data_IF_038490378494
#
_entry.id   IF_038490378494
#
_cell.length_a   1.000
_cell.length_b   1.000
_cell.length_c   1.000
_cell.angle_alpha   90.00
_cell.angle_beta   90.00
_cell.angle_gamma   90.00
#
_symmetry.space_group_name_H-M   'P 1'
#
loop_
_entity.id
_entity.type
_entity.pdbx_description
1 polymer ?
#
# COMPACT_ATOMS: atom_id res chain seq x y z
N UNK A 1 -6.09 12.90 -8.54
CA UNK A 1 -5.82 13.93 -9.12
C UNK A 1 -4.66 13.98 -10.59
N UNK A 2 -5.58 14.07 -11.48
CA UNK A 2 -4.89 13.59 -12.69
C UNK A 2 -3.82 15.18 -12.76
N UNK A 3 -2.72 14.10 -13.70
CA UNK A 3 -1.24 15.07 -13.52
C UNK A 3 -0.64 15.34 -12.36
N UNK A 4 -1.21 15.15 -10.88
CA UNK A 4 -0.28 16.37 -10.00
C UNK A 4 1.05 15.33 -9.36
N UNK A 5 1.32 14.82 -10.10
CA UNK A 5 2.57 14.03 -9.39
C UNK A 5 3.51 15.12 -10.34
N UNK A 6 2.75 15.64 -11.49
CA UNK A 6 3.96 16.79 -11.82
C UNK A 6 4.50 18.10 -11.29
N UNK A 7 3.63 18.17 -10.04
CA UNK A 7 3.66 19.63 -9.23
C UNK A 7 4.21 18.94 -8.16
N UNK A 8 4.76 17.55 -8.14
CA UNK A 8 5.49 17.38 -6.47
C UNK A 8 6.25 18.34 -5.94
N UNK A 9 7.25 18.96 -6.29
CA UNK A 9 8.26 20.01 -5.81
C UNK A 9 7.02 20.95 -5.57
N UNK A 10 6.68 21.65 -6.44
CA UNK A 10 5.97 22.71 -6.20
C UNK A 10 4.94 22.92 -5.08
N UNK A 11 4.25 21.39 -4.72
CA UNK A 11 3.76 21.07 -3.65
C UNK A 11 4.14 20.90 -1.99
N UNK A 12 5.91 20.21 -2.73
CA UNK A 12 6.76 20.31 -1.32
C UNK A 12 6.79 21.80 -0.60
N UNK A 13 7.76 22.47 -1.73
CA UNK A 13 7.72 24.12 -1.55
C UNK A 13 6.84 25.24 -1.13
N UNK A 14 5.08 24.51 -0.81
CA UNK A 14 4.06 25.40 -0.77
C UNK A 14 3.97 25.19 1.02
N UNK A 15 3.95 23.66 1.67
CA UNK A 15 4.03 23.35 2.73
C UNK A 15 5.58 22.80 3.44
N UNK A 16 6.17 24.17 3.89
CA UNK A 16 7.55 23.95 3.94
C UNK A 16 7.63 23.70 5.95
N UNK A 17 6.64 23.96 6.37
CA UNK A 17 6.30 23.09 7.83
C UNK A 17 5.48 22.13 7.82
N UNK A 18 5.16 21.53 7.03
CA UNK A 18 4.66 19.82 7.45
C UNK A 18 5.96 19.23 7.51
N UNK A 19 6.00 18.61 8.70
CA UNK A 19 7.22 17.40 9.21
C UNK A 19 6.29 16.33 7.91
N UNK A 20 7.64 16.35 7.09
CA UNK A 20 7.39 14.82 6.14
C UNK A 20 7.78 13.99 7.15
N UNK A 21 6.39 13.47 7.51
CA UNK A 21 6.13 12.02 7.56
C UNK A 21 6.84 11.34 6.41
N UNK A 22 8.13 10.58 6.89
CA UNK A 22 9.11 10.32 5.35
C UNK A 22 8.55 9.53 4.05
N UNK A 23 7.37 9.21 4.43
CA UNK A 23 6.46 8.26 3.12
C UNK A 23 5.51 9.16 2.41
N UNK A 24 4.62 10.19 2.91
CA UNK A 24 4.26 11.07 2.58
C UNK A 24 3.98 12.37 2.67
N UNK A 25 2.89 13.17 1.79
CA UNK A 25 2.82 14.66 1.93
C UNK A 25 1.21 14.62 1.99
N UNK A 26 0.75 14.89 3.35
CA UNK A 26 -0.30 15.44 3.44
C UNK A 26 -0.86 16.96 2.34
N UNK A 27 -2.09 17.35 2.08
CA UNK A 27 -2.05 18.14 1.26
C UNK A 27 -3.61 19.17 1.98
N UNK A 28 -3.34 20.46 2.61
CA UNK A 28 -4.68 20.87 3.34
C UNK A 28 -5.85 20.91 2.33
N UNK A 29 -7.45 20.53 3.39
CA UNK A 29 -8.47 20.72 2.33
C UNK A 29 -8.37 22.13 1.97
N UNK A 30 -7.77 23.33 1.70
CA UNK A 30 -8.14 24.01 1.45
C UNK A 30 -7.28 24.77 0.01
N UNK A 31 -6.29 23.70 -0.23
CA UNK A 31 -5.44 23.77 -1.56
C UNK A 31 -6.16 23.59 -2.82
N UNK A 32 -5.36 24.62 -3.38
CA UNK A 32 -6.44 24.45 -5.15
C UNK A 32 -6.30 23.22 -6.01
N UNK A 33 -5.53 22.31 -5.31
CA UNK A 33 -4.99 21.34 -6.01
C UNK A 33 -5.97 20.45 -6.00
N UNK A 34 -7.07 20.34 -4.74
CA UNK A 34 -8.13 19.66 -4.54
C UNK A 34 -9.64 20.29 -5.14
N UNK A 35 -9.05 21.56 -5.97
CA UNK A 35 -10.57 21.74 -6.66
C UNK A 35 -10.85 21.62 -8.09
N UNK A 36 -9.64 20.49 -8.69
CA UNK A 36 -9.99 19.57 -9.23
C UNK A 36 -9.96 18.78 -9.62
N UNK A 37 -11.24 18.34 -10.43
CA UNK A 37 -12.24 16.95 -10.42
C UNK A 37 -11.21 15.66 -10.21
N UNK A 38 -11.33 14.64 -9.43
CA UNK A 38 -11.09 14.05 -8.93
C UNK A 38 -11.17 12.51 -10.41
N UNK A 39 -10.20 11.74 -10.31
CA UNK A 39 -11.38 10.54 -11.14
C UNK A 39 -11.05 9.71 -9.99
N UNK A 40 -12.57 8.69 -10.21
CA UNK A 40 -12.50 7.40 -9.33
C UNK A 40 -12.10 6.36 -10.31
N UNK A 41 -10.97 5.30 -10.12
CA UNK A 41 -10.86 4.49 -10.72
C UNK A 41 -11.95 3.08 -10.21
N UNK A 42 -12.21 2.91 -10.90
CA UNK A 42 -13.46 1.55 -11.12
C UNK A 42 -12.31 0.45 -11.56
N UNK A 43 -12.37 -0.86 -10.60
CA UNK A 43 -11.64 -2.01 -10.93
C UNK A 43 -12.43 -2.99 -10.29
N UNK A 44 -12.67 -4.51 -11.17
CA UNK A 44 -12.93 -5.76 -10.85
C UNK A 44 -11.98 -6.51 -10.38
N UNK A 45 -11.80 -8.09 -9.64
CA UNK A 45 -11.71 -8.56 -9.50
C UNK A 45 -10.01 -8.69 -10.34
N UNK A 46 -8.99 -8.90 -10.06
CA UNK A 46 -7.86 -9.22 -10.55
C UNK A 46 -7.32 -7.91 -11.48
N UNK A 47 -8.26 -7.06 -11.48
CA UNK A 47 -7.34 -5.29 -12.28
C UNK A 47 -6.22 -4.54 -10.93
N UNK A 48 -5.41 -4.70 -11.59
CA UNK A 48 -4.26 -3.80 -11.39
C UNK A 48 -3.95 -2.31 -11.34
N UNK A 49 -4.17 -1.61 -10.32
CA UNK A 49 -4.17 -0.06 -10.38
C UNK A 49 -2.85 0.26 -10.24
N UNK A 50 -2.20 1.15 -11.23
CA UNK A 50 -0.90 1.66 -11.14
C UNK A 50 -0.95 3.00 -11.06
N UNK A 51 0.07 3.79 -10.28
CA UNK A 51 0.19 5.04 -9.79
C UNK A 51 1.74 5.71 -10.00
N UNK A 52 1.55 7.06 -10.14
CA UNK A 52 3.11 7.56 -9.51
C UNK A 52 3.43 7.67 -8.34
N UNK A 53 4.00 7.53 -7.60
CA UNK A 53 3.87 7.91 -5.88
C UNK A 53 3.63 8.67 -5.50
N UNK A 54 4.18 10.37 -6.16
CA UNK A 54 3.69 11.25 -6.36
C UNK A 54 2.55 12.31 -6.54
N UNK A 55 1.40 11.21 -7.11
CA UNK A 55 0.30 11.74 -7.23
C UNK A 55 -0.49 11.89 -5.65
N UNK A 56 -1.49 12.94 -5.87
CA UNK A 56 -2.00 13.21 -5.11
C UNK A 56 -3.29 12.28 -5.32
N UNK A 57 -3.59 11.58 -4.37
CA UNK A 57 -4.84 10.19 -4.22
C UNK A 57 -5.58 9.93 -2.75
N UNK A 58 -6.26 9.30 -2.61
CA UNK A 58 -7.31 9.54 -1.63
C UNK A 58 -8.03 8.25 -1.56
N UNK A 59 -7.99 7.52 -0.24
CA UNK A 59 -9.09 6.55 -0.87
C UNK A 59 -10.90 6.90 -0.32
N UNK A 60 -11.64 6.45 -0.93
CA UNK A 60 -12.95 7.20 -0.47
C UNK A 60 -13.77 5.74 0.18
N UNK A 61 -14.38 5.85 1.58
CA UNK A 61 -14.85 4.42 1.99
C UNK A 61 -16.06 3.80 0.67
N UNK A 62 -16.07 2.76 1.09
CA UNK A 62 -17.43 1.66 0.19
C UNK A 62 -18.55 2.78 0.79
N UNK A 63 -19.65 2.53 -0.46
CA UNK A 63 -20.73 2.58 -0.18
C UNK A 63 -21.11 2.32 0.91
N UNK A 64 -21.91 3.20 2.08
CA UNK A 64 -22.45 2.44 3.27
C UNK A 64 -23.86 1.62 2.82
N UNK A 65 -23.76 0.46 3.76
CA UNK A 65 -24.88 -0.12 3.64
C UNK A 65 -26.08 0.19 4.14
N UNK A 66 -27.14 0.48 3.51
CA UNK A 66 -28.49 0.96 4.29
C UNK A 66 -28.16 0.64 6.01
N UNK A 67 -28.32 1.77 7.06
CA UNK A 67 -27.95 1.90 8.07
C UNK A 67 -28.94 1.34 9.05
N UNK A 68 -30.09 0.59 8.32
CA UNK A 68 -30.86 -0.63 9.26
C UNK A 68 -30.64 -1.95 9.62
N UNK A 69 -29.42 -2.13 8.55
CA UNK A 69 -29.30 -3.93 8.83
C UNK A 69 -27.99 -3.81 10.07
N UNK A 70 -28.10 -3.81 11.17
CA UNK A 70 -27.04 -4.80 12.18
C UNK A 70 -26.19 -5.79 11.45
N UNK A 71 -25.30 -5.64 11.28
CA UNK A 71 -24.30 -6.97 10.46
C UNK A 71 -24.76 -7.96 10.89
N UNK A 72 -25.85 -8.77 11.08
CA UNK A 72 -25.93 -10.23 11.44
C UNK A 72 -25.12 -10.81 10.69
N UNK A 73 -23.82 -11.92 11.51
CA UNK A 73 -22.63 -12.07 11.09
C UNK A 73 -23.04 -13.43 9.93
N UNK A 74 -24.16 -13.87 9.82
CA UNK A 74 -24.42 -14.80 8.79
C UNK A 74 -25.15 -14.47 7.70
N UNK A 75 -25.51 -13.11 7.69
CA UNK A 75 -25.70 -12.64 6.43
C UNK A 75 -25.07 -11.24 5.78
N UNK A 76 -23.96 -11.29 6.33
CA UNK A 76 -22.66 -11.04 5.51
C UNK A 76 -22.30 -11.81 3.93
N UNK A 77 -23.47 -11.22 3.15
CA UNK A 77 -23.66 -11.68 2.01
C UNK A 77 -22.33 -11.66 1.15
N UNK A 78 -21.96 -10.18 1.27
CA UNK A 78 -21.12 -9.59 0.10
C UNK A 78 -19.73 -8.58 0.54
N UNK A 79 -19.04 -8.69 0.00
CA UNK A 79 -17.41 -7.95 0.73
C UNK A 79 -18.04 -6.41 0.47
N UNK A 80 -17.74 -5.57 0.74
CA UNK A 80 -17.91 -3.90 0.09
C UNK A 80 -16.78 -4.02 -0.13
N UNK A 81 -15.15 -4.26 -0.62
CA UNK A 81 -14.01 -3.71 -0.90
C UNK A 81 -12.84 -4.78 -0.25
N UNK A 82 -12.47 -5.46 -1.30
CA UNK A 82 -10.65 -6.38 -0.59
C UNK A 82 -9.81 -5.71 -1.59
N UNK A 83 -8.45 -5.28 -1.15
CA UNK A 83 -7.30 -4.47 -2.01
C UNK A 83 -6.14 -5.19 -1.20
N UNK A 84 -5.00 -5.73 -2.53
CA UNK A 84 -3.76 -5.57 -1.97
C UNK A 84 -3.12 -4.59 -2.15
N UNK A 85 -2.67 -4.03 -1.46
CA UNK A 85 -1.14 -2.75 -1.90
C UNK A 85 -0.20 -3.53 -2.02
N UNK A 86 0.32 -3.34 -3.12
CA UNK A 86 1.95 -3.65 -3.61
C UNK A 86 2.50 -2.21 -3.56
N UNK A 87 3.99 -2.07 -2.98
CA UNK A 87 4.55 -1.16 -3.07
C UNK A 87 5.69 -1.39 -4.27
N UNK A 88 5.96 -0.90 -5.23
CA UNK A 88 7.27 -1.69 -6.25
C UNK A 88 8.80 -0.26 -6.46
N UNK A 89 9.51 -0.83 -6.89
CA UNK A 89 10.55 0.12 -7.02
C UNK A 89 11.44 -0.82 -8.06
N UNK A 90 12.56 -0.14 -8.96
CA UNK A 90 13.23 -0.74 -9.80
C UNK A 90 14.23 -1.87 -8.91
N UNK A 91 14.10 -3.21 -9.49
CA UNK A 91 15.11 -3.91 -9.01
C UNK A 91 16.49 -3.65 -8.24
N UNK A 92 16.70 -2.90 -9.02
CA UNK A 92 18.23 -2.15 -9.08
C UNK A 92 18.67 -1.36 -7.64
N UNK A 93 17.72 -0.61 -6.87
CA UNK A 93 17.39 0.33 -5.49
C UNK A 93 17.68 -1.16 -4.44
N UNK A 94 17.46 -2.20 -4.49
CA UNK A 94 17.50 -3.09 -3.87
C UNK A 94 18.90 -3.81 -3.61
N UNK A 95 19.35 -3.89 -2.68
CA UNK A 95 20.90 -4.59 -2.56
C UNK A 95 20.31 -6.27 -2.81
N UNK A 96 21.17 -7.41 -2.94
CA UNK A 96 20.62 -8.82 -1.97
C UNK A 96 20.76 -9.36 -0.88
N UNK A 97 20.80 -8.43 -0.32
CA UNK A 97 21.04 -8.76 1.25
C UNK A 97 19.45 -8.03 1.96
N UNK A 98 19.08 -6.64 1.17
CA UNK A 98 17.42 -6.29 1.75
C UNK A 98 16.53 -7.35 0.71
N UNK A 99 16.96 -7.88 -0.50
CA UNK A 99 16.12 -9.03 -1.20
C UNK A 99 15.80 -10.63 0.00
N UNK A 100 17.08 -10.68 0.50
CA UNK A 100 16.83 -11.94 0.92
C UNK A 100 16.66 -11.72 2.26
N UNK A 101 16.44 -10.65 3.10
CA UNK A 101 16.12 -10.36 4.42
C UNK A 101 14.33 -10.11 4.41
N UNK A 102 13.66 -9.72 2.97
CA UNK A 102 12.62 -9.21 2.31
C UNK A 102 11.92 -10.86 2.50
N UNK A 103 12.54 -11.68 1.89
CA UNK A 103 12.08 -13.33 1.96
C UNK A 103 11.83 -13.54 2.89
N UNK A 104 13.10 -13.80 4.13
CA UNK A 104 12.88 -14.02 5.79
C UNK A 104 11.91 -13.53 5.93
N UNK A 105 11.24 -11.94 5.65
CA UNK A 105 10.30 -11.46 6.49
C UNK A 105 9.44 -12.05 5.99
N UNK A 106 8.51 -12.40 5.08
CA UNK A 106 7.48 -13.08 4.53
C UNK A 106 7.52 -14.23 5.21
N UNK A 107 8.59 -15.44 5.39
CA UNK A 107 8.63 -17.01 6.00
C UNK A 107 8.15 -16.68 7.23
N UNK A 108 8.64 -15.60 7.74
CA UNK A 108 8.33 -15.04 9.74
C UNK A 108 6.69 -14.50 9.78
N UNK A 109 6.17 -14.20 8.98
CA UNK A 109 5.10 -13.35 9.08
C UNK A 109 5.28 -11.67 9.57
N UNK A 110 6.70 -11.16 9.50
CA UNK A 110 7.14 -10.42 9.99
C UNK A 110 6.81 -8.99 9.38
N UNK A 111 6.39 -7.60 9.81
CA UNK A 111 6.24 -7.07 8.66
C UNK A 111 7.48 -5.92 8.55
N UNK A 112 7.59 -4.86 7.42
CA UNK A 112 8.32 -4.59 7.26
C UNK A 112 7.98 -2.79 6.96
N UNK A 113 8.82 -1.99 5.98
CA UNK A 113 8.20 -0.68 5.92
C UNK A 113 7.55 -0.78 4.61
N UNK A 114 7.10 0.99 4.43
CA UNK A 114 6.77 1.26 2.83
C UNK A 114 7.68 1.16 1.81
N UNK A 115 9.39 0.70 1.78
CA UNK A 115 9.73 1.17 1.05
C UNK A 115 10.37 -0.14 0.55
N UNK A 116 10.20 -0.89 -0.72
CA UNK A 116 10.49 -2.52 -0.94
C UNK A 116 12.09 -2.55 -1.06
N UNK A 117 13.12 -1.62 -1.47
CA UNK A 117 14.29 -1.70 -1.80
C UNK A 117 14.94 -1.32 -0.58
N UNK A 118 14.59 -0.95 0.93
CA UNK A 118 14.82 -0.63 2.07
C UNK A 118 14.43 -1.95 2.80
N UNK A 119 15.02 -2.13 4.23
CA UNK A 119 14.69 -2.65 5.63
C UNK A 119 15.14 -1.55 6.59
N UNK A 120 14.88 -0.28 6.76
CA UNK A 120 14.60 0.39 7.65
C UNK A 120 13.54 -0.30 8.22
N UNK A 121 13.94 -0.04 9.73
CA UNK A 121 13.56 -0.36 10.75
C UNK A 121 11.86 0.47 11.39
N UNK A 122 10.81 -0.05 10.44
CA UNK A 122 9.42 -0.61 10.60
C UNK A 122 9.33 -0.91 12.08
N UNK A 123 8.34 0.17 12.64
CA UNK A 123 7.69 0.41 13.80
C UNK A 123 8.18 -0.80 14.58
N UNK A 124 8.64 -0.77 15.89
CA UNK A 124 8.13 -2.04 16.81
C UNK A 124 8.33 -3.29 16.04
N UNK A 125 9.33 -4.05 15.22
CA UNK A 125 9.32 -5.51 15.09
C UNK A 125 8.97 -6.39 15.45
N UNK A 126 8.10 -5.69 16.75
CA UNK A 126 8.28 -6.74 18.26
C UNK A 126 6.71 -8.06 18.67
N UNK A 127 6.19 -7.21 17.65
CA UNK A 127 4.61 -8.20 18.05
C UNK A 127 3.62 -8.25 17.30
N UNK A 128 4.03 -8.51 16.23
CA UNK A 128 2.93 -8.92 14.90
C UNK A 128 3.04 -10.56 15.26
N UNK A 129 2.29 -11.24 15.76
CA UNK A 129 2.39 -12.57 15.85
C UNK A 129 2.47 -13.34 13.62
N UNK A 130 3.54 -14.14 14.58
CA UNK A 130 4.16 -15.06 13.04
C UNK A 130 2.40 -15.59 12.59
N UNK A 131 2.81 -16.18 11.46
CA UNK A 131 1.14 -17.03 10.99
C UNK A 131 1.15 -18.07 11.83
N UNK A 132 -0.30 -17.41 12.13
CA UNK A 132 -0.77 -18.23 13.18
C UNK A 132 -0.94 -20.26 12.96
N UNK A 133 -1.25 -21.00 13.64
CA UNK A 133 -1.03 -22.44 12.88
C UNK A 133 -1.64 -22.78 11.88
N UNK A 134 -2.18 -21.88 10.99
CA UNK A 134 -3.09 -22.06 9.48
C UNK A 134 -2.35 -21.60 9.05
N UNK A 135 -2.06 -20.05 9.41
CA UNK A 135 -1.60 -19.22 8.18
C UNK A 135 0.12 -19.28 7.37
N UNK A 136 0.94 -20.53 7.87
CA UNK A 136 1.57 -20.89 7.04
C UNK A 136 1.47 -21.72 5.54
N UNK A 137 0.21 -22.60 5.78
CA UNK A 137 -0.32 -22.88 4.59
C UNK A 137 -0.85 -21.70 3.29
N UNK A 138 -1.03 -20.77 3.68
CA UNK A 138 -1.32 -19.70 2.59
C UNK A 138 0.53 -18.90 2.04
N UNK A 139 1.26 -19.78 2.83
CA UNK A 139 2.57 -19.34 1.75
C UNK A 139 3.30 -20.01 0.48
N UNK A 140 3.13 -19.36 0.06
CA UNK A 140 3.40 -20.75 -1.58
C UNK A 140 5.41 -19.92 -1.96
N UNK A 141 5.71 -20.84 -1.12
CA UNK A 141 7.14 -21.05 -1.17
C UNK A 141 8.31 -20.51 -2.65
N UNK A 142 7.64 -21.18 -3.47
CA UNK A 142 7.76 -20.86 -4.72
C UNK A 142 7.65 -19.76 -5.09
N UNK A 143 6.55 -18.39 -4.69
CA UNK A 143 6.73 -17.34 -5.19
C UNK A 143 7.50 -16.58 -4.57
N UNK A 144 8.06 -16.90 -3.04
CA UNK A 144 9.27 -16.54 -2.22
C UNK A 144 11.11 -16.42 -2.55
N UNK A 145 10.86 -17.41 -2.75
CA UNK A 145 12.17 -17.66 -3.46
C UNK A 145 12.55 -17.25 -4.52
N UNK A 146 11.37 -17.31 -5.46
CA UNK A 146 11.11 -16.56 -6.90
C UNK A 146 11.98 -17.49 -7.82
N UNK A 147 11.61 -17.59 -9.22
CA UNK A 147 12.36 -18.43 -10.01
C UNK A 147 13.56 -17.64 -10.53
N UNK A 148 14.96 -18.28 -10.97
CA UNK A 148 15.99 -17.70 -11.08
C UNK A 148 15.27 -16.62 -12.58
N UNK A 149 15.87 -15.59 -12.73
CA UNK A 149 15.56 -14.49 -13.89
C UNK A 149 15.64 -15.18 -15.58
N UNK A 150 14.61 -16.26 -16.06
CA UNK A 150 14.92 -16.57 -17.00
C UNK A 150 14.04 -15.37 -17.72
N UNK A 151 15.15 -14.54 -17.80
CA UNK A 151 15.75 -13.09 -19.35
C UNK A 151 16.46 -13.23 -19.43
#
# INVERSE_FOLDING_TARGET
ISGSHKEFKALKDRFPGIKHFNDYLPIPRTDNILKRPPIMVSCQAGDLCLWDSRTVHCNTPGKPLPVEKKCDPEKIDKLLRLVCYVCMTPATKATNEVIEKRKKAVLRGATTNHWPHELAGGGRLAKTPGFGPDGSKYIVNELVEGKPNIY
#
